data_IF_418770701901
#
_entry.id   IF_418770701901
#
_cell.length_a   1.000
_cell.length_b   1.000
_cell.length_c   1.000
_cell.angle_alpha   90.00
_cell.angle_beta   90.00
_cell.angle_gamma   90.00
#
_symmetry.space_group_name_H-M   'P 1'
#
loop_
_entity.id
_entity.type
_entity.pdbx_description
1 polymer ?
#
# COMPACT_ATOMS: atom_id res chain seq x y z
N UNK A 1 1.86 -14.17 13.78
CA UNK A 1 3.29 -12.88 13.87
C UNK A 1 3.45 -12.32 12.34
N UNK A 2 3.03 -11.25 12.33
CA UNK A 2 2.87 -10.46 11.05
C UNK A 2 3.20 -9.26 11.55
N UNK A 3 4.28 -8.84 10.51
CA UNK A 3 5.36 -7.70 11.12
C UNK A 3 4.87 -5.99 10.91
N UNK A 4 4.45 -5.53 11.86
CA UNK A 4 3.84 -4.04 11.82
C UNK A 4 4.94 -3.35 10.71
N UNK A 5 4.04 -2.75 9.84
CA UNK A 5 4.76 -1.54 8.42
C UNK A 5 4.91 -0.26 9.46
N UNK A 6 5.66 0.09 10.12
CA UNK A 6 6.16 1.51 10.22
C UNK A 6 6.12 2.42 9.67
N UNK A 7 4.80 3.21 9.72
CA UNK A 7 5.11 4.37 8.91
C UNK A 7 6.29 5.01 9.06
N UNK A 8 7.08 5.16 7.91
CA UNK A 8 8.19 5.37 7.43
C UNK A 8 7.81 6.28 6.33
N UNK A 9 8.17 7.80 6.51
CA UNK A 9 8.94 8.79 5.80
C UNK A 9 9.35 8.13 3.92
N UNK A 10 8.85 8.12 3.51
CA UNK A 10 9.79 8.40 1.73
C UNK A 10 8.77 8.82 1.01
N UNK A 11 8.64 10.45 1.09
CA UNK A 11 8.27 10.98 -0.52
C UNK A 11 9.41 12.05 -0.42
N UNK A 12 10.53 12.00 -0.70
CA UNK A 12 11.58 12.97 -1.76
C UNK A 12 10.55 13.80 -2.91
N UNK A 13 9.98 15.22 -2.70
CA UNK A 13 10.00 15.81 -3.43
C UNK A 13 11.54 15.81 -4.48
N UNK A 14 11.43 14.91 -5.54
CA UNK A 14 12.08 15.07 -6.35
C UNK A 14 12.09 16.64 -6.87
N UNK A 15 13.42 17.17 -7.23
CA UNK A 15 13.48 18.36 -7.64
C UNK A 15 14.06 18.29 -9.29
N UNK A 16 13.18 18.75 -10.20
CA UNK A 16 13.09 18.06 -11.84
C UNK A 16 14.12 19.37 -12.17
N UNK A 17 15.11 18.56 -12.45
CA UNK A 17 15.51 19.33 -13.13
C UNK A 17 15.66 18.96 -15.11
N UNK A 18 15.42 20.34 -15.61
CA UNK A 18 15.35 19.87 -17.35
C UNK A 18 16.30 18.67 -18.17
N UNK A 19 16.26 17.66 -18.53
CA UNK A 19 17.21 17.44 -19.33
C UNK A 19 16.43 17.32 -20.59
N UNK A 20 16.58 18.09 -21.83
CA UNK A 20 16.46 17.68 -22.79
C UNK A 20 16.37 16.69 -24.10
N UNK A 21 16.33 16.73 -24.81
CA UNK A 21 17.06 15.59 -26.14
C UNK A 21 16.83 14.23 -25.68
N UNK A 22 15.77 13.06 -25.97
CA UNK A 22 15.92 11.36 -26.66
C UNK A 22 14.76 11.28 -26.69
N UNK A 23 13.77 11.45 -27.86
CA UNK A 23 12.11 11.06 -27.73
C UNK A 23 12.14 10.92 -29.46
N UNK A 24 12.75 11.15 -30.38
CA UNK A 24 12.63 10.47 -32.15
C UNK A 24 12.97 8.95 -32.58
N UNK A 25 12.99 8.25 -31.54
CA UNK A 25 12.81 6.80 -31.29
C UNK A 25 12.07 5.91 -31.28
N UNK A 26 10.79 6.52 -29.98
CA UNK A 26 9.96 5.78 -29.70
C UNK A 26 8.81 5.79 -30.57
N UNK A 27 8.78 6.07 -31.81
CA UNK A 27 7.74 6.53 -32.63
C UNK A 27 7.52 5.42 -33.71
N UNK A 28 9.05 4.85 -34.13
CA UNK A 28 8.78 3.80 -34.65
C UNK A 28 8.73 2.09 -34.41
N UNK A 29 8.94 1.99 -33.51
CA UNK A 29 8.29 0.72 -32.49
C UNK A 29 7.40 0.81 -32.18
N UNK A 30 6.40 0.99 -31.75
CA UNK A 30 5.40 0.91 -32.08
C UNK A 30 4.04 0.83 -32.90
N UNK A 31 4.71 0.60 -34.57
CA UNK A 31 4.18 0.66 -35.56
C UNK A 31 4.18 -0.99 -35.77
N UNK A 32 4.96 -1.59 -35.45
CA UNK A 32 5.16 -3.30 -35.42
C UNK A 32 4.48 -4.36 -34.44
N UNK A 33 4.25 -3.26 -33.18
CA UNK A 33 3.55 -4.73 -32.39
C UNK A 33 1.76 -4.48 -32.47
N UNK A 34 1.38 -3.61 -33.21
CA UNK A 34 -0.11 -3.41 -33.36
C UNK A 34 -0.80 -4.55 -34.31
N UNK A 35 -0.40 -4.81 -35.10
CA UNK A 35 -0.81 -6.04 -36.53
C UNK A 35 -0.65 -7.20 -35.80
N UNK A 36 0.17 -7.65 -34.76
CA UNK A 36 0.14 -8.72 -34.43
C UNK A 36 -1.01 -9.15 -33.46
N UNK A 37 -1.69 -8.21 -32.86
CA UNK A 37 -2.60 -8.33 -31.57
C UNK A 37 -3.98 -8.03 -32.34
N UNK A 38 -4.18 -7.56 -33.52
CA UNK A 38 -6.10 -7.82 -34.42
C UNK A 38 -5.61 -9.06 -34.57
N UNK A 39 -4.49 -9.50 -35.30
CA UNK A 39 -4.89 -11.52 -35.79
C UNK A 39 -5.08 -12.22 -34.94
N UNK A 40 -4.93 -11.52 -33.86
CA UNK A 40 -5.21 -12.62 -32.67
C UNK A 40 -6.60 -12.49 -31.96
N UNK A 41 -7.15 -11.28 -31.72
CA UNK A 41 -8.38 -10.93 -31.72
C UNK A 41 -9.84 -11.52 -32.53
N UNK A 42 -8.93 -11.54 -33.93
CA UNK A 42 -10.11 -11.66 -34.57
C UNK A 42 -10.40 -13.70 -35.16
N UNK A 43 -9.36 -14.30 -34.63
CA UNK A 43 -9.58 -15.57 -34.51
C UNK A 43 -10.39 -16.22 -33.22
N UNK A 44 -10.57 -15.36 -32.28
CA UNK A 44 -11.42 -16.08 -31.36
C UNK A 44 -12.97 -15.78 -31.66
N UNK A 45 -13.38 -15.37 -32.53
CA UNK A 45 -14.89 -14.95 -32.99
C UNK A 45 -15.48 -15.75 -33.73
N UNK A 46 -14.64 -16.63 -34.18
CA UNK A 46 -15.70 -18.27 -35.14
C UNK A 46 -15.05 -19.40 -34.95
N UNK A 47 -15.75 -19.87 -33.89
CA UNK A 47 -15.97 -21.31 -33.62
C UNK A 47 -16.98 -22.08 -33.48
N UNK A 48 -18.06 -21.69 -35.29
CA UNK A 48 -18.87 -22.58 -34.74
C UNK A 48 -18.70 -23.65 -36.12
N UNK A 49 -18.10 -24.92 -35.60
CA UNK A 49 -17.93 -26.30 -36.46
C UNK A 49 -18.10 -27.59 -35.51
N UNK A 50 -19.64 -28.02 -35.89
CA UNK A 50 -19.77 -28.90 -34.61
C UNK A 50 -20.02 -30.10 -35.70
N UNK A 51 -19.11 -30.61 -35.86
CA UNK A 51 -18.68 -32.34 -37.16
C UNK A 51 -19.56 -33.28 -36.55
N UNK A 52 -20.74 -33.59 -36.67
CA UNK A 52 -21.49 -34.55 -36.19
C UNK A 52 -20.78 -36.42 -36.40
N UNK A 53 -19.90 -36.86 -35.30
CA UNK A 53 -19.88 -38.28 -35.15
C UNK A 53 -20.83 -38.73 -34.07
N UNK A 54 -21.30 -39.53 -34.47
CA UNK A 54 -22.10 -40.91 -33.91
C UNK A 54 -21.72 -41.99 -33.48
N UNK A 55 -21.15 -42.03 -32.10
CA UNK A 55 -21.74 -43.20 -31.68
C UNK A 55 -21.14 -43.52 -30.29
N UNK A 56 -22.54 -43.99 -29.47
CA UNK A 56 -22.39 -44.80 -27.86
C UNK A 56 -21.55 -44.11 -26.95
N UNK A 57 -22.85 -43.22 -25.87
CA UNK A 57 -22.42 -43.28 -24.98
C UNK A 57 -21.03 -42.27 -24.09
N UNK A 58 -20.91 -41.17 -24.57
CA UNK A 58 -20.17 -40.20 -24.27
C UNK A 58 -20.43 -39.43 -23.98
N UNK A 59 -21.54 -38.41 -24.10
CA UNK A 59 -21.97 -37.26 -24.32
C UNK A 59 -22.05 -36.32 -22.91
N UNK A 60 -21.41 -35.30 -22.46
CA UNK A 60 -22.23 -34.74 -21.55
C UNK A 60 -23.85 -34.19 -21.85
N UNK A 61 -24.79 -34.65 -21.21
CA UNK A 61 -25.94 -34.39 -21.24
C UNK A 61 -26.05 -32.95 -21.80
N UNK A 62 -27.01 -32.89 -22.52
CA UNK A 62 -27.03 -31.70 -23.20
C UNK A 62 -26.89 -29.68 -22.64
N UNK A 63 -27.71 -30.59 -21.54
CA UNK A 63 -28.17 -29.63 -20.51
C UNK A 63 -26.73 -28.99 -20.25
N UNK A 64 -25.86 -30.14 -19.69
CA UNK A 64 -24.37 -30.08 -18.75
C UNK A 64 -23.37 -29.32 -20.41
N UNK A 65 -23.83 -29.43 -21.04
CA UNK A 65 -22.92 -28.63 -21.91
C UNK A 65 -23.17 -27.04 -22.12
N UNK A 66 -24.45 -27.34 -22.25
CA UNK A 66 -24.90 -25.71 -22.02
C UNK A 66 -24.99 -24.97 -20.91
N UNK A 67 -24.79 -25.22 -20.01
CA UNK A 67 -24.45 -25.02 -18.29
C UNK A 67 -23.01 -24.60 -18.52
N UNK A 68 -21.99 -25.42 -18.69
CA UNK A 68 -20.62 -25.18 -19.23
C UNK A 68 -20.27 -23.85 -19.88
N UNK A 69 -20.94 -23.69 -20.66
CA UNK A 69 -21.03 -22.83 -21.90
C UNK A 69 -21.73 -21.42 -21.14
N UNK A 70 -22.00 -21.38 -20.40
CA UNK A 70 -22.80 -20.25 -19.40
C UNK A 70 -21.78 -19.66 -18.50
N UNK A 71 -21.25 -20.38 -18.16
CA UNK A 71 -19.79 -20.56 -17.17
C UNK A 71 -18.59 -19.72 -17.81
N UNK A 72 -18.45 -20.56 -19.03
CA UNK A 72 -17.87 -19.98 -19.65
C UNK A 72 -17.45 -18.74 -20.43
N UNK A 73 -18.62 -18.12 -20.74
CA UNK A 73 -18.67 -16.81 -21.30
C UNK A 73 -18.97 -16.21 -19.94
N UNK A 74 -19.72 -16.16 -19.28
CA UNK A 74 -19.48 -15.30 -17.89
C UNK A 74 -18.19 -15.42 -17.49
N UNK A 75 -17.30 -16.59 -16.99
CA UNK A 75 -15.98 -16.25 -16.64
C UNK A 75 -15.23 -14.79 -17.79
N UNK A 76 -15.27 -14.93 -18.74
CA UNK A 76 -14.65 -14.62 -20.12
C UNK A 76 -15.26 -12.95 -19.72
N UNK A 77 -16.77 -13.09 -19.59
CA UNK A 77 -16.69 -11.12 -19.47
C UNK A 77 -16.26 -10.86 -18.19
N UNK A 78 -16.19 -11.82 -17.18
CA UNK A 78 -15.75 -11.07 -15.71
C UNK A 78 -14.65 -10.42 -16.01
N UNK A 79 -13.58 -11.73 -16.58
CA UNK A 79 -12.15 -11.46 -16.87
C UNK A 79 -11.72 -9.89 -18.22
N UNK A 80 -12.56 -10.14 -18.92
CA UNK A 80 -12.78 -8.58 -20.04
C UNK A 80 -12.69 -7.50 -19.15
N UNK A 81 -13.87 -7.13 -18.61
CA UNK A 81 -14.06 -6.22 -17.68
C UNK A 81 -13.01 -5.90 -16.68
N UNK A 82 -12.79 -6.86 -15.87
CA UNK A 82 -11.50 -6.96 -14.37
C UNK A 82 -10.62 -6.09 -15.26
N UNK A 83 -9.93 -6.17 -16.67
CA UNK A 83 -8.91 -5.44 -17.33
C UNK A 83 -9.04 -4.35 -18.11
N UNK A 84 -10.30 -4.15 -18.40
CA UNK A 84 -10.94 -2.96 -18.48
C UNK A 84 -11.00 -1.96 -17.58
N UNK A 85 -11.24 -2.08 -16.80
CA UNK A 85 -11.27 -1.25 -15.49
C UNK A 85 -10.26 -1.48 -14.56
N UNK A 86 -9.05 -2.04 -14.55
CA UNK A 86 -7.52 -1.74 -14.09
C UNK A 86 -7.13 -0.93 -13.65
N UNK A 87 -7.55 0.50 -14.94
CA UNK A 87 -6.56 1.52 -14.53
C UNK A 87 -7.23 2.72 -15.62
N UNK A 88 -8.13 3.48 -14.70
CA UNK A 88 -8.69 3.59 -13.35
C UNK A 88 -9.08 2.92 -12.60
N UNK A 89 -9.03 2.21 -11.48
CA UNK A 89 -9.48 1.21 -10.70
C UNK A 89 -10.60 1.64 -10.26
N UNK A 90 -11.86 0.46 -10.92
CA UNK A 90 -13.05 0.86 -10.98
C UNK A 90 -13.80 -0.70 -10.98
N UNK A 91 -13.39 -1.59 -10.97
CA UNK A 91 -13.06 -2.86 -10.91
C UNK A 91 -14.59 -3.38 -10.25
N UNK A 92 -14.73 -3.20 -8.82
CA UNK A 92 -15.39 -3.12 -8.15
C UNK A 92 -17.41 -2.82 -8.56
N UNK A 93 -17.09 -1.50 -8.99
CA UNK A 93 -18.17 -1.05 -9.01
C UNK A 93 -18.60 -1.41 -10.27
N UNK A 94 -17.90 -1.38 -11.64
CA UNK A 94 -17.67 -1.56 -13.13
C UNK A 94 -18.53 -3.48 -13.38
N UNK A 95 -17.72 -4.14 -12.57
CA UNK A 95 -17.70 -5.52 -12.96
C UNK A 95 -18.66 -6.88 -11.83
N UNK A 96 -19.43 -6.14 -11.15
CA UNK A 96 -20.49 -7.02 -9.97
C UNK A 96 -21.44 -7.24 -10.90
N UNK A 97 -22.32 -7.19 -11.81
CA UNK A 97 -23.06 -7.53 -12.79
C UNK A 97 -22.16 -9.01 -13.34
N UNK A 98 -20.86 -8.80 -13.75
CA UNK A 98 -20.25 -9.60 -14.29
C UNK A 98 -19.55 -11.00 -13.55
N UNK A 99 -19.62 -10.79 -11.73
CA UNK A 99 -18.92 -11.36 -11.06
C UNK A 99 -20.00 -12.07 -10.59
N UNK A 100 -21.49 -11.91 -10.69
CA UNK A 100 -22.92 -12.34 -10.23
C UNK A 100 -23.11 -13.56 -11.01
N UNK A 101 -22.53 -12.60 -12.50
CA UNK A 101 -23.00 -14.10 -12.90
C UNK A 101 -22.25 -15.44 -13.52
N UNK A 102 -20.82 -15.32 -13.38
CA UNK A 102 -19.72 -16.03 -12.18
C UNK A 102 -20.02 -16.88 -11.55
N UNK A 103 -20.80 -16.49 -10.47
CA UNK A 103 -21.45 -17.54 -9.03
C UNK A 103 -22.55 -17.86 -9.56
N UNK A 104 -23.34 -17.60 -10.48
CA UNK A 104 -24.65 -17.59 -10.70
C UNK A 104 -24.03 -19.05 -11.31
N UNK A 105 -23.91 -18.93 -12.63
CA UNK A 105 -23.49 -20.00 -13.73
C UNK A 105 -22.72 -21.12 -13.24
N UNK A 106 -21.84 -21.23 -12.04
CA UNK A 106 -21.23 -22.14 -11.56
C UNK A 106 -22.28 -22.57 -10.58
N UNK A 107 -23.02 -22.08 -9.26
CA UNK A 107 -24.19 -22.52 -8.64
C UNK A 107 -25.01 -23.62 -9.38
N UNK A 108 -25.78 -22.69 -10.41
CA UNK A 108 -26.50 -23.75 -11.69
C UNK A 108 -25.95 -24.99 -12.13
N UNK A 109 -24.26 -25.46 -12.11
CA UNK A 109 -23.78 -26.65 -12.39
C UNK A 109 -23.70 -27.01 -10.97
N UNK A 110 -23.75 -26.91 -10.34
CA UNK A 110 -23.60 -27.74 -8.88
C UNK A 110 -25.04 -27.90 -8.64
N UNK A 111 -25.84 -27.34 -9.15
CA UNK A 111 -27.41 -27.60 -8.41
C UNK A 111 -28.20 -28.44 -9.52
N UNK A 112 -27.94 -28.39 -11.02
CA UNK A 112 -28.63 -28.98 -11.64
C UNK A 112 -27.55 -30.51 -12.40
N UNK A 113 -28.32 -31.17 -12.71
CA UNK A 113 -27.58 -32.88 -13.02
C UNK A 113 -29.00 -32.74 -13.78
N UNK A 114 -28.27 -34.47 -14.35
CA UNK A 114 -29.45 -35.54 -14.93
C UNK A 114 -28.76 -37.19 -14.26
N UNK A 115 -29.94 -38.41 -14.33
CA UNK A 115 -29.66 -39.30 -13.57
C UNK A 115 -28.95 -39.58 -11.74
N UNK A 116 -29.59 -38.21 -11.67
CA UNK A 116 -28.92 -38.05 -10.32
C UNK A 116 -27.29 -37.69 -9.79
N UNK A 117 -26.57 -37.52 -11.20
CA UNK A 117 -25.37 -36.96 -10.81
C UNK A 117 -25.56 -35.05 -11.02
N UNK A 118 -24.80 -34.48 -10.26
CA UNK A 118 -24.46 -32.47 -10.71
C UNK A 118 -23.75 -32.63 -12.08
N UNK A 119 -23.99 -31.71 -12.69
CA UNK A 119 -23.32 -31.45 -14.16
C UNK A 119 -21.84 -31.05 -13.72
N UNK A 120 -21.57 -30.27 -12.62
CA UNK A 120 -20.08 -29.90 -11.65
C UNK A 120 -19.48 -31.39 -11.86
N UNK A 121 -20.05 -32.46 -10.86
CA UNK A 121 -18.65 -33.71 -10.89
C UNK A 121 -18.45 -34.23 -12.42
N UNK A 122 -19.19 -34.15 -13.44
CA UNK A 122 -18.50 -34.59 -14.43
C UNK A 122 -17.07 -33.54 -14.94
N UNK A 123 -16.99 -32.35 -14.61
CA UNK A 123 -16.14 -31.31 -14.93
C UNK A 123 -14.97 -30.93 -13.87
N UNK A 124 -15.61 -31.47 -12.81
CA UNK A 124 -14.38 -30.82 -11.39
C UNK A 124 -13.22 -32.08 -11.05
N UNK A 125 -14.38 -33.56 -10.61
CA UNK A 125 -13.98 -34.37 -10.33
C UNK A 125 -13.47 -35.43 -11.14
N UNK A 126 -13.54 -35.37 -12.48
CA UNK A 126 -12.90 -36.08 -12.94
C UNK A 126 -11.30 -36.03 -13.98
N UNK A 127 -10.94 -35.17 -13.74
CA UNK A 127 -9.60 -34.53 -14.15
C UNK A 127 -8.95 -33.66 -13.02
N UNK A 128 -7.77 -34.32 -12.85
CA UNK A 128 -6.84 -34.01 -12.10
C UNK A 128 -6.42 -32.44 -12.00
N UNK A 129 -6.66 -31.92 -12.70
CA UNK A 129 -6.54 -30.34 -13.11
C UNK A 129 -7.38 -29.35 -12.74
N UNK A 130 -8.70 -29.88 -12.65
CA UNK A 130 -10.03 -29.18 -12.25
C UNK A 130 -10.02 -27.73 -12.86
N UNK A 131 -10.05 -27.58 -14.10
CA UNK A 131 -10.13 -26.30 -14.54
C UNK A 131 -11.08 -24.94 -14.38
N UNK A 132 -12.52 -25.96 -14.18
CA UNK A 132 -13.69 -25.22 -14.20
C UNK A 132 -13.46 -24.99 -12.66
N UNK A 133 -12.86 -25.68 -11.71
CA UNK A 133 -12.86 -25.10 -10.17
C UNK A 133 -11.70 -24.24 -10.08
N UNK A 134 -10.28 -24.25 -10.60
CA UNK A 134 -9.55 -23.27 -10.37
C UNK A 134 -10.18 -22.08 -11.06
N UNK A 135 -10.75 -22.21 -12.38
CA UNK A 135 -11.37 -20.92 -12.96
C UNK A 135 -12.08 -19.89 -11.63
N UNK A 136 -13.02 -20.46 -11.47
CA UNK A 136 -13.81 -20.00 -10.34
C UNK A 136 -13.39 -19.47 -9.37
N UNK A 137 -12.28 -20.16 -8.68
CA UNK A 137 -11.56 -19.93 -7.31
C UNK A 137 -10.79 -18.63 -8.01
N UNK A 138 -10.11 -18.60 -9.18
CA UNK A 138 -9.43 -17.58 -9.35
C UNK A 138 -10.09 -16.07 -9.45
N UNK A 139 -11.48 -16.00 -10.22
CA UNK A 139 -12.71 -15.01 -10.15
C UNK A 139 -13.09 -14.48 -8.76
N UNK A 140 -13.32 -15.56 -8.07
CA UNK A 140 -13.56 -15.64 -6.24
C UNK A 140 -12.22 -15.21 -5.41
N UNK A 141 -11.11 -15.20 -6.01
CA UNK A 141 -10.06 -14.98 -5.19
C UNK A 141 -9.74 -13.12 -5.33
N UNK A 142 -10.15 -12.83 -6.99
CA UNK A 142 -10.21 -11.62 -7.17
C UNK A 142 -11.06 -10.62 -6.77
N UNK A 143 -12.02 -11.14 -6.28
CA UNK A 143 -13.09 -10.29 -6.09
C UNK A 143 -12.67 -10.09 -4.42
N UNK A 144 -12.51 -11.31 -3.68
CA UNK A 144 -12.00 -11.31 -2.26
C UNK A 144 -11.06 -10.54 -2.06
N UNK A 145 -9.59 -10.41 -2.80
CA UNK A 145 -8.65 -9.21 -2.68
C UNK A 145 -8.72 -8.17 -2.97
N UNK A 146 -9.53 -7.71 -3.95
CA UNK A 146 -10.05 -6.15 -3.83
C UNK A 146 -10.86 -6.27 -3.13
N UNK A 147 -11.86 -6.64 -1.99
CA UNK A 147 -12.40 -6.61 -0.83
C UNK A 147 -13.96 -5.73 -1.34
N UNK A 148 -14.17 -6.40 -2.70
CA UNK A 148 -15.57 -5.58 -3.09
C UNK A 148 -16.40 -5.78 -2.47
N UNK A 149 -16.80 -7.12 -1.23
CA UNK A 149 -17.97 -6.48 -0.75
C UNK A 149 -17.88 -5.67 0.02
N UNK A 150 -17.05 -4.83 0.44
CA UNK A 150 -17.37 -4.14 1.33
C UNK A 150 -17.76 -2.33 0.75
N UNK A 151 -17.46 -2.76 -0.52
CA UNK A 151 -18.09 -1.88 -1.34
C UNK A 151 -19.69 -1.94 -1.42
N UNK A 152 -20.29 -2.94 -0.79
CA UNK A 152 -21.89 -3.46 -0.73
C UNK A 152 -22.21 -3.22 0.68
N UNK A 153 -24.05 -3.17 0.36
CA UNK A 153 -24.85 -3.89 1.71
C UNK A 153 -24.95 -5.60 1.33
N UNK A 154 -25.13 -5.99 2.29
CA UNK A 154 -25.48 -7.33 2.55
C UNK A 154 -27.09 -7.68 2.56
N UNK A 155 -27.62 -6.79 1.49
CA UNK A 155 -29.20 -7.14 1.46
C UNK A 155 -29.61 -7.75 0.04
N UNK A 156 -29.67 -9.40 0.02
CA UNK A 156 -30.39 -10.13 -1.32
C UNK A 156 -30.01 -9.79 -2.56
N UNK A 157 -29.25 -10.94 -2.81
CA UNK A 157 -29.59 -11.57 -4.01
C UNK A 157 -29.89 -11.03 -5.72
N UNK A 158 -30.35 -9.65 -5.71
CA UNK A 158 -30.54 -8.79 -6.88
C UNK A 158 -30.19 -7.90 -7.12
N UNK A 159 -30.54 -6.99 -6.23
CA UNK A 159 -29.65 -5.36 -6.05
C UNK A 159 -28.55 -5.54 -5.42
N UNK A 160 -27.45 -5.30 -6.09
CA UNK A 160 -26.19 -4.83 -5.05
C UNK A 160 -26.56 -2.90 -4.87
N UNK A 161 -26.78 -3.20 -3.73
CA UNK A 161 -26.63 -1.24 -3.16
C UNK A 161 -25.38 -1.16 -2.66
N UNK A 162 -24.86 0.17 -3.46
CA UNK A 162 -23.87 0.44 -2.85
C UNK A 162 -23.85 1.30 -1.40
N UNK A 163 -22.50 0.75 -0.56
CA UNK A 163 -22.67 0.92 0.92
C UNK A 163 -23.10 2.16 1.45
N UNK A 164 -23.93 2.34 2.54
CA UNK A 164 -23.88 3.96 2.62
C UNK A 164 -22.54 4.53 2.84
N UNK A 165 -21.28 3.73 3.50
CA UNK A 165 -20.10 4.34 3.53
C UNK A 165 -19.73 4.78 2.06
N UNK A 166 -19.58 4.01 1.23
CA UNK A 166 -18.99 3.91 0.08
C UNK A 166 -19.71 5.14 -0.94
N UNK A 167 -20.78 5.36 -0.84
CA UNK A 167 -21.72 6.20 -1.32
C UNK A 167 -21.50 7.41 -0.88
N UNK A 168 -21.58 7.70 0.57
CA UNK A 168 -20.79 9.09 1.45
C UNK A 168 -19.36 9.33 0.98
N UNK A 169 -18.67 8.40 1.01
CA UNK A 169 -16.98 8.79 0.41
C UNK A 169 -17.27 9.35 -1.21
N UNK A 170 -17.70 8.71 -2.52
CA UNK A 170 -18.59 8.98 -3.33
C UNK A 170 -18.70 10.11 -3.33
N UNK A 171 -20.03 10.83 -2.73
CA UNK A 171 -20.33 12.03 -2.61
C UNK A 171 -18.96 13.35 -2.24
N UNK A 172 -17.91 13.04 -1.05
CA UNK A 172 -17.17 13.81 -0.70
C UNK A 172 -16.13 14.00 -2.11
N UNK A 173 -15.71 13.07 -2.54
CA UNK A 173 -15.07 12.43 -3.79
C UNK A 173 -15.55 13.64 -4.92
N UNK A 174 -16.56 13.53 -5.34
CA UNK A 174 -17.48 14.53 -6.46
C UNK A 174 -17.48 15.68 -5.85
N UNK A 175 -17.75 16.11 -5.01
CA UNK A 175 -17.73 17.33 -4.38
C UNK A 175 -16.01 18.09 -4.06
N UNK A 176 -15.31 17.39 -4.27
CA UNK A 176 -13.62 17.58 -3.92
C UNK A 176 -13.12 17.97 -5.72
N UNK A 177 -13.73 17.08 -7.07
CA UNK A 177 -13.39 16.78 -8.18
C UNK A 177 -14.21 18.30 -8.68
N UNK A 178 -15.53 18.06 -8.10
CA UNK A 178 -16.18 19.70 -8.79
C UNK A 178 -15.31 21.33 -8.52
N UNK A 179 -14.71 20.87 -7.54
CA UNK A 179 -13.96 22.15 -7.30
C UNK A 179 -12.65 22.25 -7.84
N UNK A 180 -12.11 20.87 -8.12
CA UNK A 180 -10.70 20.82 -8.85
C UNK A 180 -11.63 21.52 -10.69
N UNK A 181 -12.55 20.68 -11.15
CA UNK A 181 -12.90 21.56 -12.16
C UNK A 181 -13.43 22.76 -12.85
N UNK A 182 -13.82 23.41 -11.71
CA UNK A 182 -14.08 24.99 -11.51
C UNK A 182 -12.88 25.51 -11.16
N UNK A 183 -12.08 25.06 -10.30
CA UNK A 183 -10.85 26.03 -9.96
C UNK A 183 -9.83 26.69 -10.88
N UNK A 184 -8.96 27.38 -11.18
CA UNK A 184 -7.53 27.55 -12.24
C UNK A 184 -6.52 27.22 -11.51
N UNK A 185 -5.57 26.28 -11.52
CA UNK A 185 -4.68 25.68 -11.17
C UNK A 185 -3.83 26.64 -10.54
N UNK A 186 -3.83 27.70 -10.56
CA UNK A 186 -3.03 28.91 -9.20
C UNK A 186 -3.96 28.74 -8.15
N UNK A 187 -4.92 29.09 -8.34
CA UNK A 187 -6.00 28.93 -7.00
C UNK A 187 -6.68 27.76 -5.92
N UNK A 188 -6.36 27.05 -7.47
CA UNK A 188 -6.73 25.59 -6.70
C UNK A 188 -6.55 24.63 -5.21
N UNK A 189 -5.45 24.85 -4.64
CA UNK A 189 -5.11 24.51 -3.20
C UNK A 189 -5.39 25.35 -2.21
N UNK A 190 -5.88 26.88 -2.87
CA UNK A 190 -6.73 27.80 -1.81
C UNK A 190 -8.39 27.58 -1.47
N UNK A 191 -8.96 26.84 -2.91
CA UNK A 191 -10.41 27.15 -2.88
C UNK A 191 -10.64 25.48 -3.01
N UNK A 192 -10.20 24.61 -2.90
CA UNK A 192 -10.56 23.15 -2.66
C UNK A 192 -9.66 23.00 -1.65
N UNK A 193 -8.94 22.99 -0.56
CA UNK A 193 -8.36 22.61 0.44
C UNK A 193 -9.32 21.84 1.53
N UNK A 194 -10.61 22.89 1.62
CA UNK A 194 -11.84 22.53 2.73
C UNK A 194 -12.21 20.86 2.08
N UNK A 195 -12.77 20.78 0.63
CA UNK A 195 -12.66 19.82 0.34
C UNK A 195 -12.15 18.53 0.29
N UNK A 196 -11.24 18.99 0.37
CA UNK A 196 -9.96 17.94 0.12
C UNK A 196 -9.81 17.59 1.81
N UNK A 197 -9.53 18.25 3.05
CA UNK A 197 -9.63 17.91 3.99
C UNK A 197 -11.03 17.10 4.51
N UNK A 198 -11.94 17.44 3.81
CA UNK A 198 -13.36 16.82 4.51
C UNK A 198 -13.07 15.02 3.84
N UNK A 199 -13.09 14.91 2.53
CA UNK A 199 -12.34 14.01 1.70
C UNK A 199 -11.39 13.08 2.45
N UNK A 200 -10.82 13.51 2.85
CA UNK A 200 -9.15 12.66 3.46
C UNK A 200 -9.67 12.76 4.67
N UNK A 201 -10.01 12.82 5.81
CA UNK A 201 -10.61 12.95 7.12
C UNK A 201 -11.69 11.77 7.44
N UNK A 202 -12.47 12.18 6.12
CA UNK A 202 -13.51 10.80 5.77
C UNK A 202 -12.86 9.62 5.35
N UNK A 203 -12.33 9.66 4.33
CA UNK A 203 -11.39 7.57 4.43
C UNK A 203 -10.28 7.85 5.77
N UNK A 204 -9.70 8.75 6.40
CA UNK A 204 -9.18 8.24 7.74
C UNK A 204 -10.16 7.55 8.61
N UNK A 205 -11.70 8.41 9.04
CA UNK A 205 -12.11 7.90 9.65
C UNK A 205 -12.89 6.40 9.29
N UNK A 206 -13.16 6.18 7.91
CA UNK A 206 -13.69 4.61 7.38
C UNK A 206 -12.58 3.42 7.49
N UNK A 207 -11.35 3.98 7.17
CA UNK A 207 -10.12 3.54 7.20
C UNK A 207 -9.88 2.83 8.40
N UNK A 208 -9.94 3.58 9.47
CA UNK A 208 -9.33 3.29 11.09
C UNK A 208 -10.48 1.79 11.70
N UNK A 209 -11.72 2.27 10.86
CA UNK A 209 -12.72 0.99 11.11
C UNK A 209 -12.72 -0.13 10.91
N UNK A 210 -12.19 0.12 9.63
CA UNK A 210 -11.91 -1.37 8.83
C UNK A 210 -10.75 -1.87 9.17
N UNK A 211 -9.82 -1.28 10.05
CA UNK A 211 -8.29 -1.98 9.93
C UNK A 211 -8.41 -3.49 10.46
N UNK A 212 -9.54 -4.07 10.60
CA UNK A 212 -9.69 -5.62 10.76
C UNK A 212 -10.40 -7.04 9.59
N UNK A 213 -11.14 -5.66 8.29
CA UNK A 213 -11.94 -5.63 7.33
C UNK A 213 -11.35 -5.32 6.25
N UNK A 214 -10.82 -4.32 6.17
CA UNK A 214 -10.48 -3.26 5.07
C UNK A 214 -11.56 -2.51 4.10
N UNK A 215 -11.09 -1.77 3.38
CA UNK A 215 -11.73 -1.15 2.43
C UNK A 215 -11.51 -1.69 0.91
N UNK A 216 -12.76 -1.55 -0.46
CA UNK A 216 -12.91 -2.11 -1.47
C UNK A 216 -11.41 -1.21 -2.44
N UNK A 217 -11.50 -1.44 -3.53
CA UNK A 217 -9.88 -1.27 -3.89
C UNK A 217 -10.19 -0.17 -4.82
N UNK A 218 -11.43 -0.35 -5.10
CA UNK A 218 -11.80 1.57 -5.57
C UNK A 218 -11.64 2.53 -5.40
N UNK A 219 -12.62 2.44 -3.75
CA UNK A 219 -12.00 3.62 -2.90
C UNK A 219 -10.38 3.79 -2.75
N UNK A 220 -9.64 2.75 -2.60
CA UNK A 220 -8.12 2.77 -2.20
C UNK A 220 -7.69 3.47 -3.15
N UNK A 221 -7.88 2.83 -4.58
CA UNK A 221 -7.31 3.71 -5.64
C UNK A 221 -7.60 5.24 -6.11
N UNK A 222 -8.88 5.33 -6.05
CA UNK A 222 -8.99 6.49 -6.01
C UNK A 222 -8.68 7.70 -5.04
N UNK A 223 -8.45 7.52 -3.65
CA UNK A 223 -7.49 8.12 -2.74
C UNK A 223 -6.39 8.28 -3.06
N UNK A 224 -5.71 7.00 -3.26
CA UNK A 224 -4.12 6.92 -3.39
C UNK A 224 -3.52 7.92 -4.74
N UNK A 225 -4.58 7.63 -5.87
CA UNK A 225 -4.71 8.95 -7.13
C UNK A 225 -4.97 10.38 -6.86
N UNK A 226 -5.85 10.53 -5.93
CA UNK A 226 -6.22 11.90 -5.31
C UNK A 226 -5.20 12.55 -4.12
N UNK A 227 -4.13 11.88 -3.54
CA UNK A 227 -3.33 12.19 -2.60
C UNK A 227 -2.10 12.76 -3.81
N UNK A 228 -1.88 11.88 -4.72
CA UNK A 228 -0.78 11.77 -5.34
C UNK A 228 -1.21 13.03 -6.61
N UNK A 229 -2.29 13.36 -7.01
CA UNK A 229 -2.97 14.30 -7.49
C UNK A 229 -2.39 15.96 -6.84
N UNK A 230 -2.63 15.44 -5.44
CA UNK A 230 -2.77 16.93 -4.62
C UNK A 230 -1.77 17.29 -4.29
N UNK A 231 -0.83 16.31 -3.83
CA UNK A 231 0.17 16.20 -3.47
C UNK A 231 1.09 17.14 -4.52
N UNK A 232 1.48 16.64 -5.94
CA UNK A 232 1.95 17.21 -6.84
C UNK A 232 1.42 18.89 -7.21
N UNK A 233 0.09 18.57 -7.21
CA UNK A 233 -0.40 20.39 -7.43
C UNK A 233 -0.06 21.05 -6.13
N UNK A 234 -0.27 20.97 -5.17
CA UNK A 234 -0.71 21.72 -3.99
C UNK A 234 0.09 21.35 -2.63
N UNK A 235 1.57 21.18 -3.15
CA UNK A 235 2.67 20.21 -2.03
C UNK A 235 3.01 21.91 -1.30
N UNK A 236 3.05 23.68 -1.83
CA UNK A 236 3.52 24.52 -1.20
C UNK A 236 2.37 25.03 0.31
N UNK A 237 1.17 24.07 -0.06
CA UNK A 237 0.30 24.62 0.76
C UNK A 237 0.33 23.62 2.55
N UNK A 238 0.84 22.42 2.07
CA UNK A 238 1.79 21.24 2.93
C UNK A 238 1.51 22.33 4.38
N UNK A 239 0.70 22.42 5.43
CA UNK A 239 0.55 23.05 6.71
C UNK A 239 1.44 22.26 7.96
N UNK A 240 2.70 22.95 7.55
CA UNK A 240 4.05 22.13 8.90
C UNK A 240 3.67 23.59 9.25
N UNK A 241 3.93 23.58 10.38
CA UNK A 241 4.47 24.74 11.36
C UNK A 241 5.97 24.22 11.75
N UNK A 242 6.96 25.08 10.32
CA UNK A 242 7.88 24.69 10.64
C UNK A 242 8.90 25.51 11.40
N UNK A 243 8.18 26.55 12.02
CA UNK A 243 8.87 27.58 12.98
C UNK A 243 8.79 26.55 14.24
N UNK A 244 7.74 25.37 14.72
CA UNK A 244 8.04 24.79 15.30
C UNK A 244 8.77 24.14 15.61
N UNK A 245 9.75 23.14 14.72
CA UNK A 245 10.42 21.97 14.35
C UNK A 245 11.62 22.41 14.45
N UNK A 246 11.75 23.87 13.87
CA UNK A 246 13.22 24.48 13.55
C UNK A 246 13.35 25.42 15.24
N UNK A 247 12.31 25.81 15.40
CA UNK A 247 12.64 25.92 17.32
C UNK A 247 12.67 24.73 18.03
N UNK A 248 12.45 24.06 18.11
CA UNK A 248 12.69 22.82 18.76
C UNK A 248 14.20 22.07 18.48
N UNK A 249 14.54 22.10 17.59
CA UNK A 249 15.66 21.79 17.21
C UNK A 249 16.66 22.66 17.25
N UNK A 250 16.76 23.89 17.59
CA UNK A 250 17.77 24.85 17.91
C UNK A 250 17.61 24.32 19.50
N UNK A 251 16.45 24.48 20.12
CA UNK A 251 16.46 24.51 21.61
C UNK A 251 17.56 23.33 21.89
N UNK A 252 17.12 21.82 21.44
CA UNK A 252 17.62 20.72 21.93
C UNK A 252 19.35 21.07 21.38
N UNK A 253 20.04 21.73 20.33
CA UNK A 253 21.43 21.77 20.11
C UNK A 253 22.02 23.06 21.28
N UNK A 254 21.13 24.08 21.59
CA UNK A 254 21.76 24.97 22.72
C UNK A 254 21.88 24.38 24.33
N UNK A 255 20.80 23.14 24.43
CA UNK A 255 20.93 22.75 25.35
C UNK A 255 21.52 21.55 25.82
N UNK A 256 22.10 20.87 24.62
CA UNK A 256 23.76 20.02 24.69
C UNK A 256 24.94 21.19 24.28
N UNK A 257 24.79 22.03 23.85
CA UNK A 257 25.85 22.83 24.23
C UNK A 257 26.07 23.51 25.58
N UNK A 258 25.33 23.96 26.31
CA UNK A 258 25.38 24.59 27.33
C UNK A 258 25.34 22.83 28.22
N UNK A 259 25.20 22.04 28.26
CA UNK A 259 25.77 20.92 29.16
C UNK A 259 26.93 20.79 29.15
N UNK A 260 27.46 20.59 28.06
CA UNK A 260 28.63 20.15 27.31
C UNK A 260 29.82 21.14 28.41
N UNK A 261 29.33 22.36 28.10
CA UNK A 261 30.21 23.95 28.79
C UNK A 261 29.99 23.49 30.41
N UNK A 262 28.81 23.67 30.71
CA UNK A 262 28.59 23.14 32.39
C UNK A 262 29.53 22.22 32.83
N UNK A 263 29.54 21.15 32.34
CA UNK A 263 30.63 19.99 31.84
C UNK A 263 32.15 20.53 32.51
N UNK A 264 32.54 21.42 31.55
CA UNK A 264 33.67 21.97 31.10
C UNK A 264 34.14 22.61 32.58
N UNK A 265 32.80 23.91 32.85
CA UNK A 265 33.29 24.99 33.64
C UNK A 265 33.02 24.14 35.24
N UNK A 266 32.47 23.01 35.35
CA UNK A 266 32.30 22.86 36.71
C UNK A 266 33.14 21.59 37.10
N UNK A 267 34.37 21.05 36.09
CA UNK A 267 35.32 20.30 36.19
C UNK A 267 36.11 21.03 37.07
N UNK A 268 35.97 21.54 38.50
CA UNK A 268 37.57 22.40 39.07
C UNK A 268 38.75 21.27 38.65
N UNK A 269 39.66 21.89 38.12
CA UNK A 269 40.92 21.47 37.96
C UNK A 269 41.50 21.23 39.28
N UNK A 270 40.68 19.87 39.76
CA UNK A 270 41.49 19.28 41.00
C UNK A 270 42.95 18.61 40.57
N UNK A 271 43.42 19.22 40.66
CA UNK A 271 45.03 17.94 40.22
C UNK A 271 44.84 17.18 41.39
N UNK A 272 45.68 15.76 41.27
CA UNK A 272 45.09 15.08 41.96
C UNK A 272 45.66 14.96 43.45
N UNK A 273 45.64 15.21 44.42
CA UNK A 273 45.74 15.41 46.06
C UNK A 273 46.85 14.14 46.01
N UNK A 274 46.93 13.42 45.28
CA UNK A 274 47.88 12.03 45.15
C UNK A 274 49.31 11.87 45.20
N UNK A 275 49.94 13.34 44.30
CA UNK A 275 51.44 13.94 44.02
C UNK A 275 52.02 14.60 45.26
N UNK A 276 51.37 15.34 45.98
CA UNK A 276 51.44 15.95 46.98
C UNK A 276 52.06 15.55 48.22
N UNK A 277 51.55 14.04 48.38
CA UNK A 277 51.95 13.49 49.55
C UNK A 277 53.30 12.95 49.81
N UNK A 278 53.68 12.32 48.04
CA UNK A 278 54.81 11.44 47.84
C UNK A 278 56.16 12.42 48.12
N UNK A 279 55.56 13.70 47.95
CA UNK A 279 56.63 15.03 48.17
C UNK A 279 57.12 15.64 49.78
N UNK A 280 55.82 15.23 50.16
CA UNK A 280 56.23 15.65 51.67
C UNK A 280 57.08 14.73 52.34
N UNK A 281 56.74 13.52 52.22
CA UNK A 281 57.12 12.26 53.01
C UNK A 281 58.48 12.06 52.52
N UNK A 282 59.16 12.51 51.19
CA UNK A 282 60.50 12.59 50.81
C UNK A 282 61.95 13.54 51.37
N UNK A 283 61.49 14.55 52.36
CA UNK A 283 61.84 15.61 52.70
C UNK A 283 62.29 15.76 54.58
N UNK A 284 62.32 14.58 54.94
CA UNK A 284 62.09 14.35 56.79
C UNK A 284 63.48 13.73 56.43
N UNK A 285 64.25 12.94 55.61
CA UNK A 285 65.42 12.10 55.37
C UNK A 285 66.37 12.62 54.87
N UNK A 286 67.16 13.71 55.11
CA UNK A 286 68.16 14.14 55.07
C UNK A 286 68.63 15.55 55.81
N UNK A 287 68.85 15.50 56.95
CA UNK A 287 69.84 16.37 57.12
C UNK A 287 70.36 16.13 59.10
N UNK A 288 71.97 15.30 59.05
CA UNK A 288 72.58 15.89 59.85
C UNK A 288 73.80 15.89 58.66
N UNK A 289 75.06 16.45 59.50
CA UNK A 289 76.24 16.43 60.34
C UNK A 289 76.68 18.18 61.19
N UNK A 290 77.09 17.24 62.23
CA UNK A 290 78.33 17.78 62.47
C UNK A 290 78.32 19.19 63.69
N UNK A 291 78.86 20.03 64.73
CA UNK A 291 80.00 18.74 65.35
C UNK A 291 80.48 19.43 66.68
N UNK A 292 81.16 18.14 67.70
CA UNK A 292 82.18 18.67 68.94
C UNK A 292 82.08 19.83 69.66
N UNK A 293 82.48 19.79 70.92
CA UNK A 293 83.44 18.68 71.38
C UNK A 293 83.79 19.14 73.19
N UNK A 294 84.40 18.21 73.91
CA UNK A 294 85.11 18.67 75.03
C UNK A 294 84.25 17.87 76.39
N UNK A 295 84.89 16.88 76.66
CA UNK A 295 85.30 16.35 78.35
C UNK A 295 84.45 16.46 79.62
N UNK A 296 84.59 15.95 80.65
CA UNK A 296 85.98 14.90 81.36
C UNK A 296 85.15 13.30 81.80
N UNK A 297 85.77 12.30 81.69
CA UNK A 297 86.48 11.13 82.41
C UNK A 297 85.59 10.65 83.97
N UNK A 298 85.75 9.71 84.76
CA UNK A 298 85.33 8.40 84.46
C UNK A 298 85.48 7.66 86.02
N UNK A 299 84.23 6.19 85.94
CA UNK A 299 84.82 5.27 86.86
C UNK A 299 83.51 4.78 87.49
N UNK A 300 83.47 3.49 87.48
CA UNK A 300 83.58 2.39 88.32
C UNK A 300 82.21 2.28 88.95
#
# INVERSE_FOLDING_TARGET
>A
MLTKRSRQDVFECSVYIPTGCHTWVIQQLNKLQLESVSLWVNNFRYGNHVDKLSSTSKYPDANCTDLRQRFANASARFTVCSIDHSRPITFCESCVQSYLDVVESYQNMSKFGHNNTRCIDNFVNRDRLQIVKSIYDANLDLWKRAKCNECYENESESAVSTSNTTTQFIVYYNHFMNCINKSKIEELCMHCMDDYITLDSYYARISNINDNIGMCMDIVDLMNNTWTYWSTQCCKYRRHNEVIFIATSIGVLILTTVFYLVVQFCEEKKAPTIMQRCAKNDSMEMRSPSAADHQAHPKA
#
